data_IF_845936828959
#
_entry.id   IF_845936828959
#
_cell.length_a   1.000
_cell.length_b   1.000
_cell.length_c   1.000
_cell.angle_alpha   90.00
_cell.angle_beta   90.00
_cell.angle_gamma   90.00
#
_symmetry.space_group_name_H-M   'P 1'
#
loop_
_entity.id
_entity.type
_entity.pdbx_description
1 polymer ?
#
# COMPACT_ATOMS: atom_id res chain seq x y z
N UNK A 1 36.87 -14.04 -1.18
CA UNK A 1 36.42 -12.70 -1.23
C UNK A 1 36.70 -12.36 0.10
N UNK A 2 36.75 -11.09 0.54
CA UNK A 2 36.83 -10.22 1.65
C UNK A 2 35.46 -10.56 2.69
N UNK A 3 35.40 -10.77 3.51
CA UNK A 3 34.34 -10.97 4.52
C UNK A 3 33.45 -9.28 4.26
N UNK A 4 34.12 -8.63 4.53
CA UNK A 4 33.07 -7.32 4.36
C UNK A 4 32.53 -7.41 3.50
N UNK A 5 32.57 -7.31 2.33
CA UNK A 5 32.21 -7.59 1.16
C UNK A 5 30.75 -8.83 1.36
N UNK A 6 31.30 -9.76 1.52
CA UNK A 6 29.97 -10.47 1.91
C UNK A 6 29.07 -10.50 3.18
N UNK A 7 29.50 -9.55 4.01
CA UNK A 7 28.61 -8.85 5.25
C UNK A 7 27.30 -8.06 4.47
N UNK A 8 27.56 -7.52 3.34
CA UNK A 8 26.47 -6.41 2.77
C UNK A 8 26.17 -6.72 1.52
N UNK A 9 25.71 -8.49 1.48
CA UNK A 9 25.42 -8.98 0.56
C UNK A 9 24.26 -9.40 1.23
N UNK A 10 22.87 -9.67 0.23
CA UNK A 10 21.58 -10.35 0.50
C UNK A 10 21.71 -11.29 1.58
N UNK A 11 22.77 -12.32 1.14
CA UNK A 11 22.97 -13.43 1.97
C UNK A 11 23.61 -13.22 3.29
N UNK A 12 24.95 -12.15 3.14
CA UNK A 12 25.35 -11.94 4.50
C UNK A 12 24.44 -10.96 5.55
N UNK A 13 23.59 -10.51 4.66
CA UNK A 13 22.45 -9.52 6.03
C UNK A 13 21.22 -10.58 6.23
N UNK A 14 20.62 -11.27 5.49
CA UNK A 14 19.94 -12.45 5.89
C UNK A 14 20.38 -13.39 7.20
N UNK A 15 21.49 -13.94 6.89
CA UNK A 15 22.73 -15.01 7.59
C UNK A 15 22.57 -14.25 9.31
N UNK A 16 23.01 -12.74 9.18
CA UNK A 16 23.31 -11.93 10.49
C UNK A 16 22.19 -11.49 10.75
N UNK A 17 20.98 -11.27 10.42
CA UNK A 17 19.23 -11.13 10.79
C UNK A 17 18.68 -12.41 11.17
N UNK A 18 19.11 -13.49 10.97
CA UNK A 18 18.31 -15.17 11.59
C UNK A 18 19.10 -15.14 13.04
N UNK A 19 20.17 -15.04 13.17
CA UNK A 19 21.37 -14.88 14.06
C UNK A 19 21.35 -14.43 15.26
N UNK A 20 21.51 -13.07 14.89
CA UNK A 20 21.30 -11.59 15.48
C UNK A 20 19.96 -11.75 16.95
N UNK A 21 18.86 -12.43 16.69
CA UNK A 21 18.04 -12.37 17.88
C UNK A 21 18.26 -12.94 18.87
N UNK A 22 19.29 -14.32 18.43
CA UNK A 22 19.56 -14.79 19.53
C UNK A 22 20.39 -14.61 20.83
N UNK A 23 21.73 -13.85 19.60
CA UNK A 23 22.91 -13.08 20.76
C UNK A 23 22.52 -12.14 21.34
N UNK A 24 21.57 -10.91 20.79
CA UNK A 24 21.07 -10.17 21.16
C UNK A 24 20.37 -10.10 22.95
N UNK A 25 19.40 -10.92 22.53
CA UNK A 25 18.70 -12.05 23.45
C UNK A 25 19.77 -11.89 25.32
N UNK A 26 20.35 -13.28 24.43
CA UNK A 26 21.43 -13.37 25.44
C UNK A 26 22.69 -12.57 26.12
N UNK A 27 22.90 -11.45 25.18
CA UNK A 27 23.65 -10.29 25.92
C UNK A 27 22.92 -9.45 26.69
N UNK A 28 21.56 -9.09 26.52
CA UNK A 28 20.84 -8.26 27.27
C UNK A 28 20.41 -9.34 28.32
N UNK A 29 19.99 -10.26 28.23
CA UNK A 29 19.84 -11.06 29.39
C UNK A 29 20.96 -11.41 30.77
N UNK A 30 21.86 -11.43 29.98
CA UNK A 30 23.00 -11.34 31.12
C UNK A 30 23.59 -10.00 31.75
N UNK A 31 23.61 -9.19 30.99
CA UNK A 31 23.03 -6.86 31.23
C UNK A 31 22.40 -6.82 32.84
N UNK A 32 21.37 -8.18 32.59
CA UNK A 32 20.03 -7.80 33.80
C UNK A 32 19.05 -6.46 33.16
N UNK A 33 19.32 -6.33 31.98
CA UNK A 33 18.23 -5.37 31.52
C UNK A 33 16.98 -5.58 30.82
N UNK A 34 16.65 -7.30 30.65
CA UNK A 34 15.40 -7.45 30.07
C UNK A 34 15.36 -8.84 31.07
N UNK A 35 13.91 -8.59 31.50
CA UNK A 35 12.97 -9.67 31.98
C UNK A 35 12.00 -10.54 30.97
N UNK A 36 11.96 -11.14 31.29
CA UNK A 36 11.40 -12.48 30.02
C UNK A 36 9.82 -11.68 29.90
N UNK A 37 9.16 -11.42 30.60
CA UNK A 37 7.81 -10.85 30.43
C UNK A 37 7.72 -9.23 29.47
N UNK A 38 9.27 -8.26 29.29
CA UNK A 38 8.80 -6.96 29.48
C UNK A 38 8.58 -7.14 27.74
N UNK A 39 8.06 -5.92 27.25
CA UNK A 39 7.51 -5.63 25.94
C UNK A 39 8.79 -5.64 24.96
N UNK A 40 9.95 -5.12 25.22
CA UNK A 40 11.42 -5.47 24.23
C UNK A 40 11.73 -6.49 24.14
N UNK A 41 10.97 -7.74 25.08
CA UNK A 41 11.21 -8.94 24.32
C UNK A 41 10.48 -9.77 23.49
N UNK A 42 9.18 -8.80 23.52
CA UNK A 42 8.78 -9.34 22.23
C UNK A 42 9.07 -9.13 20.69
N UNK A 43 9.74 -7.68 20.40
CA UNK A 43 10.42 -7.40 19.35
C UNK A 43 11.58 -8.36 18.80
N UNK A 44 12.37 -9.53 19.78
CA UNK A 44 13.22 -10.31 19.80
C UNK A 44 12.54 -11.35 19.30
N UNK A 45 11.26 -11.90 19.91
CA UNK A 45 10.27 -13.35 19.24
C UNK A 45 10.15 -12.40 17.85
N UNK A 46 9.80 -11.63 17.06
CA UNK A 46 9.36 -11.35 15.80
C UNK A 46 10.45 -11.54 15.24
N UNK A 47 11.87 -10.76 15.50
CA UNK A 47 13.13 -11.39 14.97
C UNK A 47 13.69 -12.65 14.54
N UNK A 48 12.88 -13.62 15.58
CA UNK A 48 13.49 -15.03 15.27
C UNK A 48 12.70 -15.24 14.06
N UNK A 49 11.51 -14.91 13.00
CA UNK A 49 10.91 -15.03 12.49
C UNK A 49 11.61 -15.22 11.17
N UNK A 50 12.38 -14.18 11.14
CA UNK A 50 13.71 -13.96 10.17
C UNK A 50 14.39 -15.37 9.69
N UNK A 51 14.54 -16.28 10.48
CA UNK A 51 15.43 -17.40 10.33
C UNK A 51 14.65 -18.31 9.27
N UNK A 52 12.86 -17.99 9.45
CA UNK A 52 12.35 -18.60 7.91
C UNK A 52 13.01 -18.36 6.74
N UNK A 53 13.58 -17.42 6.72
CA UNK A 53 13.95 -16.65 5.43
C UNK A 53 15.39 -17.40 4.98
N UNK A 54 15.97 -18.58 6.08
CA UNK A 54 16.92 -19.10 5.49
C UNK A 54 17.15 -20.55 4.48
N UNK A 55 15.94 -20.66 4.30
CA UNK A 55 15.65 -21.82 3.80
C UNK A 55 15.93 -22.55 2.27
N UNK A 56 17.46 -23.15 1.91
CA UNK A 56 17.79 -22.86 0.51
C UNK A 56 17.44 -23.22 -0.57
N UNK A 57 16.07 -23.47 -0.41
CA UNK A 57 14.99 -23.81 -1.69
C UNK A 57 14.79 -21.82 -2.18
N UNK A 58 14.28 -20.92 -1.04
CA UNK A 58 14.01 -19.46 -1.43
C UNK A 58 14.93 -18.63 -1.79
N UNK A 59 16.19 -19.65 -1.38
CA UNK A 59 17.55 -18.54 -1.89
C UNK A 59 17.23 -18.90 -3.79
N UNK A 60 17.51 -20.29 -4.05
CA UNK A 60 17.27 -19.98 -5.33
C UNK A 60 15.70 -19.05 -6.06
N UNK A 61 14.82 -19.30 -5.59
CA UNK A 61 14.08 -18.89 -6.16
C UNK A 61 13.91 -17.40 -6.25
N UNK A 62 14.17 -16.20 -5.00
CA UNK A 62 14.98 -15.30 -4.61
C UNK A 62 16.47 -14.67 -6.34
N UNK A 63 16.64 -15.92 -6.03
CA UNK A 63 17.63 -15.25 -7.56
C UNK A 63 16.95 -15.36 -8.84
N UNK A 64 15.53 -16.08 -8.84
CA UNK A 64 15.07 -16.26 -10.32
C UNK A 64 14.09 -14.86 -10.10
N UNK A 65 13.39 -14.92 -9.22
CA UNK A 65 13.03 -13.26 -9.10
C UNK A 65 13.86 -11.87 -9.22
N UNK A 66 15.39 -11.66 -8.83
CA UNK A 66 15.46 -10.48 -8.88
C UNK A 66 16.37 -10.84 -10.50
N UNK A 67 16.88 -11.75 -11.50
CA UNK A 67 16.72 -11.77 -12.90
C UNK A 67 15.49 -11.16 -13.52
N UNK A 68 14.00 -11.27 -12.83
CA UNK A 68 12.59 -10.93 -13.43
C UNK A 68 12.56 -9.68 -13.07
N UNK A 69 13.02 -8.74 -12.12
CA UNK A 69 12.98 -8.07 -11.27
C UNK A 69 14.11 -6.73 -12.16
N UNK A 70 15.12 -7.59 -12.52
CA UNK A 70 16.29 -6.68 -13.36
C UNK A 70 15.38 -6.34 -14.90
N UNK A 71 15.21 -7.39 -15.22
CA UNK A 71 14.75 -7.27 -16.53
C UNK A 71 12.73 -6.43 -16.63
N UNK A 72 12.56 -6.48 -15.70
CA UNK A 72 11.74 -5.38 -15.78
C UNK A 72 11.81 -3.82 -15.21
N UNK A 73 13.18 -3.69 -14.78
CA UNK A 73 13.44 -2.61 -14.07
C UNK A 73 13.07 -1.38 -14.66
N UNK A 74 13.10 -1.20 -15.73
CA UNK A 74 13.11 -0.01 -16.68
C UNK A 74 11.38 0.20 -16.37
N UNK A 75 10.42 -0.17 -17.05
CA UNK A 75 8.94 -0.61 -17.14
C UNK A 75 8.65 0.05 -15.57
N UNK A 76 9.38 -0.50 -14.94
CA UNK A 76 8.60 -0.87 -12.99
C UNK A 76 8.85 0.51 -12.75
N UNK A 77 9.89 1.13 -12.92
CA UNK A 77 10.83 2.58 -12.57
C UNK A 77 9.46 3.61 -13.10
N UNK A 78 9.24 3.95 -14.37
CA UNK A 78 8.53 4.87 -14.89
C UNK A 78 7.20 4.21 -14.87
N UNK A 79 6.59 2.96 -14.39
CA UNK A 79 5.17 2.77 -13.96
C UNK A 79 4.97 3.65 -12.65
N UNK A 80 6.45 2.93 -11.83
CA UNK A 80 6.00 3.24 -10.09
C UNK A 80 5.80 4.66 -9.79
N UNK A 81 7.14 5.79 -11.01
CA UNK A 81 6.62 7.11 -10.56
C UNK A 81 5.22 8.07 -11.16
N UNK A 82 4.86 7.28 -11.97
CA UNK A 82 3.38 7.57 -12.56
C UNK A 82 1.94 7.46 -11.10
N UNK A 83 2.47 5.99 -11.47
CA UNK A 83 1.49 5.45 -9.89
C UNK A 83 1.89 6.41 -8.35
N UNK A 84 3.09 7.00 -8.40
CA UNK A 84 2.79 7.65 -7.19
C UNK A 84 2.31 9.03 -6.96
N UNK A 85 2.76 9.26 -8.35
CA UNK A 85 2.06 11.12 -8.80
C UNK A 85 0.30 10.78 -8.73
N UNK A 86 -0.59 9.88 -8.93
CA UNK A 86 -1.68 9.54 -9.17
C UNK A 86 -1.87 9.32 -7.58
N UNK A 87 -1.37 8.61 -7.05
CA UNK A 87 -1.63 8.36 -5.63
C UNK A 87 -1.48 9.75 -4.74
N UNK A 88 -0.47 10.30 -5.12
CA UNK A 88 -0.91 11.72 -3.78
C UNK A 88 -1.14 12.37 -4.72
N UNK A 89 -2.01 12.76 -6.21
CA UNK A 89 -2.71 13.68 -6.67
C UNK A 89 -4.11 13.44 -6.34
N UNK A 90 -4.63 12.01 -6.32
CA UNK A 90 -5.77 11.73 -5.91
C UNK A 90 -6.01 11.45 -4.49
N UNK A 91 -4.89 11.61 -3.54
CA UNK A 91 -5.21 11.19 -1.87
C UNK A 91 -5.16 13.07 -1.53
N UNK A 92 -4.67 13.94 -2.21
CA UNK A 92 -5.18 15.67 -1.94
C UNK A 92 -6.03 15.71 -2.71
N UNK A 93 -6.22 15.50 -3.73
CA UNK A 93 -7.74 15.74 -4.05
C UNK A 93 -9.61 15.18 -3.31
N UNK A 94 -8.95 13.95 -2.70
CA UNK A 94 -9.74 13.59 -1.60
C UNK A 94 -10.16 14.40 -0.27
N UNK A 95 -8.73 14.76 -0.37
CA UNK A 95 -8.90 15.03 1.37
C UNK A 95 -9.11 16.35 0.96
N UNK A 96 -9.19 17.52 -0.12
CA UNK A 96 -9.51 18.92 -0.19
C UNK A 96 -11.51 18.54 -0.18
N UNK A 97 -11.79 17.40 -0.97
CA UNK A 97 -13.56 17.37 -1.00
C UNK A 97 -13.70 16.66 -0.11
N UNK A 98 -13.40 16.06 0.96
CA UNK A 98 -13.89 14.86 1.84
C UNK A 98 -13.59 15.49 3.27
N UNK A 99 -12.79 16.54 3.30
CA UNK A 99 -11.99 16.82 4.77
C UNK A 99 -13.83 17.14 5.66
N UNK A 100 -14.42 18.05 4.68
CA UNK A 100 -15.73 18.43 5.56
C UNK A 100 -17.04 17.59 5.51
N UNK A 101 -16.93 16.30 5.00
CA UNK A 101 -18.35 15.79 4.41
C UNK A 101 -18.45 15.24 5.73
N UNK A 102 -20.19 15.49 5.30
CA UNK A 102 -20.69 15.35 7.03
C UNK A 102 -21.39 13.28 7.31
N UNK A 103 -21.00 13.04 6.19
CA UNK A 103 -21.09 11.25 6.52
C UNK A 103 -20.14 10.70 7.20
N UNK A 104 -18.68 11.07 6.72
CA UNK A 104 -17.75 10.64 8.07
C UNK A 104 -17.38 10.88 9.46
N UNK A 105 -18.54 12.40 9.32
CA UNK A 105 -18.28 13.08 10.74
C UNK A 105 -19.53 11.97 11.84
N UNK A 106 -18.38 11.92 13.07
CA UNK A 106 -19.28 10.97 13.90
C UNK A 106 -19.41 11.82 15.29
N UNK A 107 -20.56 12.14 15.82
CA UNK A 107 -20.98 12.85 17.11
C UNK A 107 -21.51 11.76 17.79
N UNK A 108 -21.41 12.68 19.49
CA UNK A 108 -21.50 11.60 20.75
C UNK A 108 -23.45 11.58 20.44
N UNK A 109 -23.71 10.31 21.29
CA UNK A 109 -25.30 10.31 21.56
C UNK A 109 -25.73 11.43 22.05
N UNK A 110 -25.08 12.52 22.62
CA UNK A 110 -26.10 13.29 23.54
C UNK A 110 -26.69 14.02 22.09
N UNK A 111 -25.71 14.47 21.34
CA UNK A 111 -26.08 15.18 20.03
C UNK A 111 -26.85 14.93 18.86
N UNK A 112 -28.07 15.67 18.58
CA UNK A 112 -29.20 15.02 17.56
C UNK A 112 -28.29 14.74 16.09
N UNK A 113 -28.70 13.89 15.20
CA UNK A 113 -28.15 13.72 13.85
C UNK A 113 -28.56 14.77 13.01
N UNK A 114 -29.71 15.33 12.77
CA UNK A 114 -30.47 16.41 12.20
C UNK A 114 -31.18 16.99 13.30
N UNK A 115 -31.28 18.17 12.38
CA UNK A 115 -32.30 19.37 12.92
C UNK A 115 -33.81 19.09 13.53
N UNK A 116 -34.04 19.06 15.08
CA UNK A 116 -35.04 18.60 15.73
C UNK A 116 -36.27 19.19 15.79
N UNK A 117 -37.35 19.10 16.32
CA UNK A 117 -38.65 19.97 16.01
C UNK A 117 -38.22 21.28 17.12
N UNK A 118 -37.14 21.21 18.22
CA UNK A 118 -37.51 22.18 18.91
C UNK A 118 -36.17 23.73 18.03
N UNK A 119 -35.77 22.95 16.97
CA UNK A 119 -34.86 23.92 16.51
C UNK A 119 -33.37 23.89 16.55
N UNK A 120 -32.93 22.99 17.21
CA UNK A 120 -31.48 22.58 17.66
C UNK A 120 -30.94 22.12 16.59
N UNK A 121 -29.88 22.70 15.68
CA UNK A 121 -28.85 21.74 14.67
C UNK A 121 -28.53 20.34 14.83
N UNK A 122 -28.27 20.16 13.97
CA UNK A 122 -27.94 18.59 14.20
C UNK A 122 -26.77 18.04 13.86
N UNK A 123 -26.09 17.38 14.15
CA UNK A 123 -24.43 17.25 13.83
C UNK A 123 -24.16 16.82 12.63
N UNK A 124 -24.96 16.88 10.98
CA UNK A 124 -24.70 15.97 10.07
C UNK A 124 -25.19 18.15 9.35
N UNK A 125 -25.60 18.99 10.37
CA UNK A 125 -26.25 19.97 9.20
C UNK A 125 -25.21 20.95 9.22
N UNK A 126 -24.17 20.59 9.78
CA UNK A 126 -22.81 21.82 10.05
C UNK A 126 -22.12 21.62 9.12
N UNK A 127 -21.69 22.55 8.26
CA UNK A 127 -20.61 22.61 6.85
C UNK A 127 -19.30 21.98 6.68
N UNK A 128 -18.72 21.84 8.62
CA UNK A 128 -17.61 21.80 8.67
C UNK A 128 -17.47 21.00 10.28
N UNK A 129 -16.99 20.09 10.25
CA UNK A 129 -16.24 19.29 11.58
C UNK A 129 -15.95 20.22 12.67
N UNK A 130 -15.39 22.03 12.38
CA UNK A 130 -14.60 22.53 13.10
C UNK A 130 -15.87 23.69 13.81
N UNK A 131 -17.23 23.67 12.78
CA UNK A 131 -18.24 24.97 12.73
C UNK A 131 -19.13 23.80 13.80
N UNK A 132 -19.41 22.42 13.73
CA UNK A 132 -19.74 21.27 14.52
C UNK A 132 -18.99 21.80 16.32
N UNK A 133 -17.73 21.71 16.65
CA UNK A 133 -17.04 21.40 17.79
C UNK A 133 -17.45 23.21 17.86
N UNK A 134 -17.48 24.09 17.35
CA UNK A 134 -17.61 25.65 18.05
C UNK A 134 -19.09 25.43 19.05
N UNK A 135 -20.29 24.50 18.62
CA UNK A 135 -21.61 24.48 19.26
C UNK A 135 -21.35 23.63 20.00
N UNK A 136 -20.79 22.42 19.87
CA UNK A 136 -20.96 21.15 20.69
C UNK A 136 -19.47 21.14 20.83
N UNK A 137 -18.80 21.61 22.30
CA UNK A 137 -17.14 21.42 22.29
C UNK A 137 -16.60 20.14 22.78
N UNK A 138 -16.08 19.33 21.60
CA UNK A 138 -15.40 18.13 21.84
C UNK A 138 -16.50 17.02 21.50
N UNK A 139 -17.20 16.99 20.92
CA UNK A 139 -18.39 16.13 20.48
C UNK A 139 -18.56 16.01 19.31
N UNK A 140 -17.73 16.50 18.07
CA UNK A 140 -17.63 16.07 16.70
C UNK A 140 -16.41 15.67 16.46
N UNK A 141 -16.30 14.72 15.81
CA UNK A 141 -14.92 13.99 15.06
C UNK A 141 -15.19 13.79 13.55
N UNK A 142 -13.94 13.55 12.51
CA UNK A 142 -14.06 13.21 11.85
C UNK A 142 -13.34 11.94 11.52
N UNK A 143 -13.81 11.28 11.09
CA UNK A 143 -13.23 9.73 10.52
C UNK A 143 -12.41 9.07 9.89
N UNK A 144 -12.74 9.99 8.69
CA UNK A 144 -11.87 9.86 7.61
C UNK A 144 -11.63 11.26 6.93
N UNK A 145 -10.27 11.44 5.96
CA UNK A 145 -9.93 12.22 5.81
C UNK A 145 -9.33 13.95 6.23
N UNK A 146 -9.25 13.10 8.03
CA UNK A 146 -8.86 14.10 8.36
C UNK A 146 -7.40 15.01 7.86
N UNK A 147 -6.73 14.13 7.76
CA UNK A 147 -5.32 14.71 7.83
C UNK A 147 -4.56 14.51 6.30
N UNK A 148 -3.31 15.16 5.62
CA UNK A 148 -3.04 14.40 4.44
C UNK A 148 -2.82 13.27 4.46
N UNK A 149 -1.97 12.47 5.52
CA UNK A 149 -1.71 11.44 5.22
C UNK A 149 -2.71 10.12 5.68
N UNK A 150 -3.69 10.51 6.61
CA UNK A 150 -4.57 9.47 6.32
C UNK A 150 -5.25 9.65 5.36
N UNK A 151 -5.42 10.93 4.71
CA UNK A 151 -6.15 10.77 3.54
C UNK A 151 -5.46 9.83 2.09
N UNK A 152 -4.07 9.80 2.09
CA UNK A 152 -2.91 8.85 1.58
C UNK A 152 -3.23 7.68 1.63
N UNK A 153 -3.19 7.73 2.88
CA UNK A 153 -3.68 5.72 3.52
C UNK A 153 -4.85 5.42 3.00
N UNK A 154 -6.25 6.13 3.04
CA UNK A 154 -7.45 5.65 3.05
C UNK A 154 -7.19 5.18 0.93
N UNK A 155 -7.06 6.04 0.18
CA UNK A 155 -6.51 6.17 -1.57
C UNK A 155 -5.39 5.11 -1.72
N UNK A 156 -4.36 4.66 -0.74
CA UNK A 156 -3.72 3.88 -1.26
C UNK A 156 -4.73 2.49 -0.93
N UNK A 157 -5.67 1.96 -0.08
CA UNK A 157 -6.33 1.05 -0.14
C UNK A 157 -7.58 1.01 -0.69
N UNK A 158 -8.06 2.23 -1.37
CA UNK A 158 -9.08 1.82 -2.74
C UNK A 158 -8.07 1.48 -3.72
N UNK A 159 -7.14 1.98 -4.19
CA UNK A 159 -5.95 1.34 -5.13
C UNK A 159 -5.38 -0.04 -5.25
N UNK A 160 -5.85 -0.34 -4.03
CA UNK A 160 -5.63 -2.25 -3.84
C UNK A 160 -6.42 -3.08 -3.63
N UNK A 161 -7.94 -2.09 -4.18
CA UNK A 161 -8.73 -2.29 -4.76
C UNK A 161 -10.22 -2.63 -3.14
N UNK A 162 -10.02 -2.00 -2.06
CA UNK A 162 -10.68 -2.61 -0.67
C UNK A 162 -11.58 -0.89 -0.53
N UNK A 163 -12.36 -1.32 -0.40
CA UNK A 163 -13.98 -0.01 -0.49
C UNK A 163 -14.22 -0.48 1.00
N UNK A 164 -13.61 0.13 1.89
CA UNK A 164 -14.61 0.29 3.22
C UNK A 164 -14.72 1.46 3.36
N UNK A 165 -15.21 2.68 2.58
CA UNK A 165 -14.83 4.07 2.70
C UNK A 165 -15.76 4.65 1.61
N UNK A 166 -17.19 4.71 1.25
CA UNK A 166 -17.46 4.56 -0.11
C UNK A 166 -18.82 5.96 -0.11
N UNK A 167 -18.97 6.44 0.69
CA UNK A 167 -20.17 7.86 1.55
C UNK A 167 -19.58 9.17 0.74
N UNK A 168 -18.74 9.07 -0.71
CA UNK A 168 -18.23 10.14 -0.91
C UNK A 168 -19.04 11.28 -1.63
N UNK A 169 -18.98 12.71 -1.43
CA UNK A 169 -19.29 14.11 -2.15
C UNK A 169 -19.82 13.76 -3.26
N UNK A 170 -20.44 14.19 -4.04
CA UNK A 170 -20.47 14.96 -5.60
C UNK A 170 -19.29 14.68 -5.90
N UNK A 171 -18.26 15.99 -5.86
CA UNK A 171 -16.95 15.93 -6.43
C UNK A 171 -15.86 14.38 -6.04
N UNK A 172 -15.98 14.17 -5.08
CA UNK A 172 -15.40 13.12 -4.85
C UNK A 172 -15.20 11.81 -5.12
N UNK A 173 -17.03 11.86 -5.67
CA UNK A 173 -17.07 10.65 -6.86
C UNK A 173 -16.95 10.42 -7.87
N UNK A 174 -16.10 12.25 -8.62
CA UNK A 174 -15.93 12.38 -9.47
C UNK A 174 -14.14 11.46 -9.44
N UNK A 175 -13.52 12.08 -8.63
CA UNK A 175 -12.31 11.32 -8.60
C UNK A 175 -11.93 10.26 -7.76
N UNK A 176 -12.87 9.25 -7.59
CA UNK A 176 -13.21 8.20 -7.05
C UNK A 176 -13.37 7.54 -8.65
N UNK A 177 -13.94 7.49 -9.55
CA UNK A 177 -14.24 7.09 -10.97
C UNK A 177 -12.99 7.61 -11.60
N UNK A 178 -12.40 8.70 -11.48
CA UNK A 178 -11.36 8.72 -12.09
C UNK A 178 -10.15 7.79 -11.70
N UNK A 179 -9.74 7.33 -10.48
CA UNK A 179 -9.30 6.31 -9.66
C UNK A 179 -9.33 5.52 -10.11
N UNK A 180 -10.54 5.06 -10.25
CA UNK A 180 -11.50 3.70 -10.68
C UNK A 180 -10.80 3.20 -11.96
N UNK A 181 -10.97 4.12 -12.90
CA UNK A 181 -10.43 3.71 -14.23
C UNK A 181 -8.88 3.93 -14.86
N UNK A 182 -8.08 5.05 -14.47
CA UNK A 182 -6.81 5.53 -14.51
C UNK A 182 -6.11 4.82 -13.46
N UNK A 183 -6.41 4.89 -12.52
CA UNK A 183 -5.30 4.45 -10.87
C UNK A 183 -5.53 2.75 -11.48
N UNK A 184 -6.17 2.20 -11.10
CA UNK A 184 -6.20 0.38 -11.63
C UNK A 184 -5.91 0.27 -12.90
N UNK A 185 -6.35 1.12 -14.33
CA UNK A 185 -5.80 0.56 -15.17
C UNK A 185 -3.90 0.62 -15.32
N UNK A 186 -3.53 2.06 -14.33
CA UNK A 186 -1.64 2.23 -14.58
C UNK A 186 -1.65 1.13 -13.49
N UNK A 187 -1.82 0.78 -12.47
CA UNK A 187 -1.44 -0.49 -11.60
C UNK A 187 -1.15 -1.46 -11.95
N UNK A 188 -2.45 -2.08 -12.61
CA UNK A 188 -2.39 -3.35 -13.80
C UNK A 188 -1.01 -3.30 -14.56
N UNK A 189 0.21 -2.47 -15.04
CA UNK A 189 0.97 -2.60 -15.85
C UNK A 189 2.06 -3.22 -15.55
N UNK A 190 2.88 -2.95 -14.36
CA UNK A 190 3.58 -3.51 -13.64
C UNK A 190 3.39 -4.65 -13.49
N UNK A 191 2.68 -4.65 -13.03
CA UNK A 191 2.24 -6.30 -12.61
C UNK A 191 2.43 -7.25 -13.69
N UNK A 192 1.38 -6.82 -14.61
CA UNK A 192 1.70 -7.57 -16.35
C UNK A 192 2.66 -7.54 -16.47
N UNK A 193 3.87 -6.70 -16.95
CA UNK A 193 4.96 -6.71 -17.24
C UNK A 193 6.01 -7.63 -16.46
N UNK A 194 5.79 -7.64 -15.19
CA UNK A 194 6.40 -8.79 -14.20
C UNK A 194 6.01 -10.21 -14.36
N UNK A 195 5.18 -10.21 -14.87
CA UNK A 195 4.35 -11.95 -15.45
C UNK A 195 5.00 -12.31 -16.95
N UNK A 196 5.24 -10.74 -17.36
CA UNK A 196 5.69 -10.97 -18.68
C UNK A 196 7.34 -11.73 -18.68
N UNK A 197 8.17 -10.71 -17.89
CA UNK A 197 9.35 -10.77 -17.60
C UNK A 197 9.84 -12.64 -16.69
N UNK A 198 8.55 -12.74 -15.89
CA UNK A 198 8.66 -14.32 -15.21
C UNK A 198 8.51 -15.18 -16.59
N UNK A 199 7.59 -14.97 -17.50
CA UNK A 199 7.72 -16.19 -18.45
C UNK A 199 8.85 -16.05 -18.89
N UNK A 200 9.62 -15.25 -19.70
CA UNK A 200 10.72 -15.30 -20.36
C UNK A 200 11.77 -15.75 -19.47
N UNK A 201 12.04 -15.77 -18.01
CA UNK A 201 13.12 -16.30 -17.26
C UNK A 201 12.94 -17.41 -17.14
N UNK A 202 11.39 -18.26 -16.99
CA UNK A 202 11.10 -19.43 -17.04
C UNK A 202 10.99 -20.14 -18.03
N UNK A 203 11.40 -19.79 -19.01
CA UNK A 203 10.99 -20.05 -20.23
C UNK A 203 10.05 -20.70 -20.60
N UNK A 204 8.94 -20.09 -19.98
CA UNK A 204 7.48 -20.55 -20.75
C UNK A 204 6.83 -19.63 -21.71
N UNK A 205 8.09 -18.82 -22.55
CA UNK A 205 7.95 -18.28 -23.25
C UNK A 205 8.01 -18.60 -24.79
N UNK A 206 7.73 -20.13 -25.17
CA UNK A 206 8.08 -20.94 -25.81
C UNK A 206 7.06 -20.90 -27.13
N UNK A 207 5.67 -20.77 -27.08
CA UNK A 207 4.89 -21.01 -28.24
C UNK A 207 3.92 -19.83 -28.26
N UNK A 208 3.54 -18.66 -27.83
CA UNK A 208 2.48 -17.40 -28.13
C UNK A 208 3.27 -16.59 -29.26
N UNK A 209 4.12 -16.73 -29.57
CA UNK A 209 4.97 -15.42 -30.84
C UNK A 209 4.45 -15.52 -32.44
N UNK A 210 4.51 -17.35 -32.76
CA UNK A 210 4.35 -17.23 -33.67
C UNK A 210 2.65 -17.22 -34.76
N UNK A 211 1.56 -16.48 -34.24
CA UNK A 211 0.46 -16.14 -34.64
C UNK A 211 -0.20 -14.85 -35.12
N UNK A 212 0.80 -13.94 -35.14
CA UNK A 212 0.10 -12.47 -35.55
C UNK A 212 1.22 -11.80 -36.93
N UNK A 213 2.34 -12.64 -37.10
CA UNK A 213 2.40 -12.08 -38.67
C UNK A 213 2.42 -12.98 -39.95
N UNK A 214 1.52 -13.72 -39.71
CA UNK A 214 0.64 -14.79 -40.94
C UNK A 214 -0.19 -13.78 -41.80
N UNK A 215 -0.69 -12.86 -41.32
CA UNK A 215 -1.94 -12.63 -42.03
C UNK A 215 -2.35 -11.28 -43.43
N UNK A 216 -1.25 -11.08 -43.49
CA UNK A 216 -0.83 -9.57 -44.31
C UNK A 216 -0.02 -9.61 -45.38
N UNK A 217 0.10 -10.76 -46.29
CA UNK A 217 0.79 -10.71 -47.81
C UNK A 217 0.37 -11.72 -48.87
N UNK A 218 -1.21 -12.12 -48.74
CA UNK A 218 -1.55 -13.05 -50.11
C UNK A 218 -2.54 -12.00 -50.56
N UNK A 219 -3.06 -10.87 -50.93
CA UNK A 219 -3.62 -10.40 -51.62
C UNK A 219 -3.00 -9.30 -52.82
N UNK A 220 -2.10 -9.04 -53.28
CA UNK A 220 -1.80 -8.85 -54.35
C UNK A 220 -0.88 -9.82 -55.64
N UNK A 221 -1.79 -11.02 -56.04
CA UNK A 221 -1.55 -11.15 -56.90
C UNK A 221 -2.28 -12.20 -57.71
N UNK A 222 -3.08 -11.44 -58.39
CA UNK A 222 -3.99 -11.95 -59.63
C UNK A 222 -5.26 -10.32 -59.63
#
# INVERSE_FOLDING_TARGET
YSPLIYATTFFGIVDFLSTAPWFVEQGLMMSGLLSQDDDNARIFRIFRIFRILQLEDFVVAFSKLDNVFRASKDVLKATGLLALIIWVGCGALFYIFEENNPNWRECDSSVPLHTNDTGMPGCYDFKSTAECNEYYPGLCSQNAFIHMPNALYYTAVFLGGEWGVVDFTWPGRLVCLFLCVVGIALYAIPIGTLFDSFGAVLGMGGDDEEEEEGGQEDSKEK
#
